data_IF_197671104880
#
_entry.id   IF_197671104880
#
_cell.length_a   1.000
_cell.length_b   1.000
_cell.length_c   1.000
_cell.angle_alpha   90.00
_cell.angle_beta   90.00
_cell.angle_gamma   90.00
#
_symmetry.space_group_name_H-M   'P 1'
#
loop_
_entity.id
_entity.type
_entity.pdbx_description
1 polymer ?
#
# COMPACT_ATOMS: atom_id res chain seq x y z
N UNK A 1 50.36 30.61 9.00
CA UNK A 1 50.04 32.21 9.88
C UNK A 1 48.38 32.58 9.49
N UNK A 2 47.43 31.81 10.98
CA UNK A 2 46.14 32.05 10.68
C UNK A 2 45.54 33.04 11.31
N UNK A 3 44.61 33.83 10.57
CA UNK A 3 43.73 34.88 11.49
C UNK A 3 42.64 34.77 11.24
N UNK A 4 41.75 35.34 12.58
CA UNK A 4 40.47 35.50 12.59
C UNK A 4 40.35 36.67 11.74
N UNK A 5 39.05 36.88 11.58
CA UNK A 5 38.69 38.15 10.30
C UNK A 5 37.21 38.58 11.33
N UNK A 6 36.91 39.18 12.19
CA UNK A 6 35.64 39.60 12.26
C UNK A 6 35.31 41.08 12.30
N UNK A 7 34.05 41.35 11.43
CA UNK A 7 33.69 42.35 10.87
C UNK A 7 32.52 43.19 12.07
N UNK A 8 32.95 44.17 12.95
CA UNK A 8 31.87 44.87 13.43
C UNK A 8 32.24 46.20 13.03
N UNK A 9 31.12 46.87 12.86
CA UNK A 9 30.50 48.37 12.49
C UNK A 9 31.21 48.57 11.26
N UNK A 10 31.17 48.33 9.94
CA UNK A 10 32.00 48.00 9.36
C UNK A 10 33.42 48.37 9.20
N UNK A 11 34.27 47.67 10.20
CA UNK A 11 35.42 47.83 10.36
C UNK A 11 35.87 45.88 10.30
N UNK A 12 36.60 45.63 9.64
CA UNK A 12 37.26 44.25 9.59
C UNK A 12 38.17 44.34 11.03
N UNK A 13 38.49 43.52 11.98
CA UNK A 13 39.47 43.49 12.84
C UNK A 13 39.71 42.10 12.36
N UNK A 14 41.36 41.97 12.18
CA UNK A 14 42.54 40.71 12.07
C UNK A 14 42.94 40.50 13.02
N UNK A 15 42.76 39.30 13.60
CA UNK A 15 43.49 39.33 15.32
C UNK A 15 44.74 37.77 14.32
N UNK A 16 45.56 38.12 14.52
CA UNK A 16 46.65 36.94 14.80
C UNK A 16 46.72 35.70 15.66
N UNK A 17 46.29 34.64 15.32
CA UNK A 17 45.66 33.74 16.17
C UNK A 17 47.15 32.69 16.12
N UNK A 18 47.92 33.03 16.05
CA UNK A 18 49.39 31.91 15.68
C UNK A 18 50.21 30.98 14.40
N UNK A 19 50.95 30.57 14.70
CA UNK A 19 51.31 29.34 13.85
C UNK A 19 50.41 27.83 13.93
N UNK A 20 49.35 27.99 13.37
CA UNK A 20 48.60 27.01 13.20
C UNK A 20 48.03 26.25 14.49
N UNK A 21 46.81 26.08 14.81
CA UNK A 21 46.11 24.45 15.15
C UNK A 21 45.58 24.24 14.83
N UNK A 22 46.63 23.22 13.91
CA UNK A 22 45.73 22.30 12.94
C UNK A 22 44.60 21.59 13.03
N UNK A 23 44.45 20.89 14.25
CA UNK A 23 43.78 19.87 15.31
C UNK A 23 42.10 20.85 14.87
N UNK A 24 41.98 21.77 15.69
CA UNK A 24 40.96 22.82 15.99
C UNK A 24 40.22 23.47 14.35
N UNK A 25 40.60 23.30 13.54
CA UNK A 25 40.57 24.15 11.70
C UNK A 25 39.82 22.62 11.16
N UNK A 26 40.14 21.28 11.29
CA UNK A 26 40.02 19.88 10.71
C UNK A 26 39.08 19.86 11.33
N UNK A 27 38.91 19.91 12.90
CA UNK A 27 37.51 19.72 13.55
C UNK A 27 36.66 20.47 13.14
N UNK A 28 36.54 21.40 13.30
CA UNK A 28 35.77 22.60 12.25
C UNK A 28 34.80 22.10 10.91
N UNK A 29 36.05 21.62 10.25
CA UNK A 29 35.71 21.47 9.04
C UNK A 29 35.00 20.06 8.71
N UNK A 30 35.65 18.91 9.72
CA UNK A 30 34.29 17.90 9.91
C UNK A 30 33.45 18.06 10.07
N UNK A 31 33.20 18.95 11.01
CA UNK A 31 31.45 19.33 11.87
C UNK A 31 30.89 19.51 11.04
N UNK A 32 31.42 21.08 9.69
CA UNK A 32 30.40 21.04 8.55
C UNK A 32 30.20 20.58 7.69
N UNK A 33 30.88 19.57 7.62
CA UNK A 33 31.07 18.85 6.91
C UNK A 33 29.43 17.81 6.83
N UNK A 34 29.54 17.28 8.03
CA UNK A 34 28.56 16.51 9.01
C UNK A 34 27.18 17.19 9.00
N UNK A 35 27.39 18.97 9.59
CA UNK A 35 26.30 19.66 9.18
C UNK A 35 25.32 19.25 8.06
N UNK A 36 26.73 19.33 7.12
CA UNK A 36 25.79 20.13 5.45
C UNK A 36 24.86 17.93 4.94
N UNK A 37 26.15 17.39 5.29
CA UNK A 37 25.13 16.06 5.28
C UNK A 37 23.78 15.66 5.82
N UNK A 38 23.93 16.10 7.23
CA UNK A 38 22.51 15.56 8.21
C UNK A 38 21.72 16.83 7.72
N UNK A 39 21.75 17.71 6.95
CA UNK A 39 20.82 19.09 6.42
C UNK A 39 20.09 18.13 5.39
N UNK A 40 20.87 17.35 4.80
CA UNK A 40 20.24 16.99 3.49
C UNK A 40 19.72 16.00 3.53
N UNK A 41 19.87 14.82 4.88
CA UNK A 41 19.03 13.77 5.58
C UNK A 41 18.24 14.32 5.25
N UNK A 42 17.76 15.90 6.45
CA UNK A 42 16.63 16.33 6.49
C UNK A 42 15.73 16.24 5.86
N UNK A 43 15.94 17.30 4.95
CA UNK A 43 15.24 17.53 3.74
C UNK A 43 15.01 16.43 2.51
N UNK A 44 15.77 14.85 2.33
CA UNK A 44 14.86 13.92 2.56
C UNK A 44 14.12 13.13 2.98
N UNK A 45 14.06 13.14 4.08
CA UNK A 45 13.15 12.66 5.13
C UNK A 45 11.82 13.50 5.35
N UNK A 46 12.28 15.08 4.89
CA UNK A 46 10.63 15.58 4.56
C UNK A 46 10.14 15.41 3.91
N UNK A 47 11.03 15.42 3.15
CA UNK A 47 9.59 14.58 1.52
C UNK A 47 9.32 13.43 1.64
N UNK A 48 9.74 12.59 1.89
CA UNK A 48 9.06 11.54 2.23
C UNK A 48 8.42 11.46 3.19
N UNK A 49 7.86 12.03 4.25
CA UNK A 49 7.02 12.55 5.36
C UNK A 49 5.94 13.29 4.61
N UNK A 50 6.04 13.95 3.63
CA UNK A 50 5.04 14.90 2.89
C UNK A 50 4.55 14.21 1.92
N UNK A 51 4.98 13.49 1.23
CA UNK A 51 4.78 12.17 0.02
C UNK A 51 3.92 10.98 0.53
N UNK A 52 3.97 10.56 2.14
CA UNK A 52 3.19 9.20 2.99
C UNK A 52 1.48 9.87 3.46
N UNK A 53 1.83 11.29 3.53
CA UNK A 53 1.25 11.96 4.28
C UNK A 53 -0.04 12.27 2.87
N UNK A 54 0.33 11.99 1.99
CA UNK A 54 -0.64 12.80 0.92
C UNK A 54 -1.25 11.68 0.28
N UNK A 55 -0.47 10.22 0.54
CA UNK A 55 -0.82 8.98 0.35
C UNK A 55 -1.78 8.93 1.34
N UNK A 56 -1.68 8.90 2.54
CA UNK A 56 -2.66 8.50 3.89
C UNK A 56 -3.80 9.13 3.38
N UNK A 57 -3.54 10.82 2.92
CA UNK A 57 -5.13 11.83 2.53
C UNK A 57 -5.74 11.01 1.39
N UNK A 58 -4.92 10.38 0.73
CA UNK A 58 -5.92 9.61 -0.77
C UNK A 58 -6.69 8.69 -0.13
N UNK A 59 -5.91 7.84 0.74
CA UNK A 59 -5.99 5.89 1.52
C UNK A 59 -7.51 6.36 2.07
N UNK A 60 -7.57 7.92 3.13
CA UNK A 60 -8.36 8.04 4.03
C UNK A 60 -9.99 8.66 3.45
N UNK A 61 -9.33 9.71 1.86
CA UNK A 61 -10.61 9.69 0.81
C UNK A 61 -11.21 8.60 -0.01
N UNK A 62 -10.32 7.93 -0.16
CA UNK A 62 -11.15 6.69 -0.43
C UNK A 62 -11.69 5.80 0.01
N UNK A 63 -11.81 5.37 1.65
CA UNK A 63 -12.44 4.25 2.70
C UNK A 63 -13.42 5.07 3.17
N UNK A 64 -13.92 6.71 3.24
CA UNK A 64 -14.92 7.49 3.04
C UNK A 64 -15.94 7.15 1.93
N UNK A 65 -15.82 6.76 0.72
CA UNK A 65 -16.43 6.54 -0.16
C UNK A 65 -16.64 5.03 -0.72
N UNK A 66 -16.16 4.29 0.05
CA UNK A 66 -16.97 2.87 -0.26
C UNK A 66 -17.75 2.89 0.67
N UNK A 67 -18.97 1.90 -0.13
CA UNK A 67 -20.45 2.00 0.51
C UNK A 67 -20.36 1.20 1.45
N UNK A 68 -21.39 1.89 2.57
CA UNK A 68 -21.34 0.86 3.89
C UNK A 68 -21.92 -0.52 3.34
N UNK A 69 -21.03 -1.61 2.83
CA UNK A 69 -21.34 -2.78 2.41
C UNK A 69 -21.90 -3.69 3.94
N UNK A 70 -23.09 -4.01 3.94
CA UNK A 70 -23.77 -4.85 4.84
C UNK A 70 -22.62 -6.03 5.11
N UNK A 71 -22.82 -6.66 6.40
CA UNK A 71 -22.04 -7.69 6.96
C UNK A 71 -22.47 -9.14 5.72
N UNK A 72 -21.48 -9.36 5.24
CA UNK A 72 -21.64 -10.32 4.33
C UNK A 72 -20.50 -11.43 4.89
N UNK A 73 -20.73 -13.10 4.06
CA UNK A 73 -19.17 -14.03 3.77
C UNK A 73 -19.12 -14.49 2.74
N UNK A 74 -18.04 -15.19 2.43
CA UNK A 74 -18.20 -16.24 1.32
C UNK A 74 -17.01 -17.16 1.39
N UNK A 75 -16.70 -18.01 0.78
CA UNK A 75 -16.35 -19.37 1.03
C UNK A 75 -15.09 -19.41 -0.31
N UNK A 76 -13.76 -19.18 0.08
CA UNK A 76 -12.57 -19.47 -0.72
C UNK A 76 -12.31 -20.38 -0.76
N UNK A 77 -11.96 -21.14 -2.34
CA UNK A 77 -11.65 -22.49 -2.33
C UNK A 77 -10.45 -22.71 -3.81
N UNK A 78 -10.45 -23.77 -3.43
CA UNK A 78 -9.17 -24.19 -5.02
C UNK A 78 -9.36 -24.92 -5.64
N UNK A 79 -9.52 -25.18 -6.53
CA UNK A 79 -10.57 -26.19 -7.02
C UNK A 79 -12.25 -26.79 -6.65
N UNK A 80 -12.06 -27.52 -5.66
CA UNK A 80 -13.54 -28.20 -5.27
C UNK A 80 -13.03 -28.22 -3.87
N UNK A 81 -11.62 -27.87 -3.09
CA UNK A 81 -11.47 -27.68 -2.15
C UNK A 81 -11.34 -26.21 -1.53
N UNK A 82 -12.20 -26.07 -0.13
CA UNK A 82 -12.45 -25.31 0.60
C UNK A 82 -10.91 -24.69 0.93
N UNK A 83 -10.50 -23.51 1.17
CA UNK A 83 -9.46 -22.78 1.77
C UNK A 83 -9.52 -22.03 2.68
N UNK A 84 -10.63 -21.03 2.72
CA UNK A 84 -10.86 -20.32 3.84
C UNK A 84 -12.15 -20.13 3.72
N UNK A 85 -13.03 -19.01 4.88
CA UNK A 85 -13.63 -18.80 4.85
C UNK A 85 -13.84 -17.15 5.62
N UNK A 86 -14.56 -16.32 4.79
CA UNK A 86 -14.49 -14.91 5.03
C UNK A 86 -15.46 -14.44 5.63
N UNK A 87 -15.36 -13.92 6.64
CA UNK A 87 -16.69 -13.51 7.66
C UNK A 87 -16.44 -11.37 7.43
N UNK A 88 -16.53 -10.76 6.78
CA UNK A 88 -16.91 -9.45 6.53
C UNK A 88 -17.97 -8.78 7.47
N UNK A 89 -17.48 -8.10 8.56
CA UNK A 89 -18.27 -7.39 10.14
C UNK A 89 -18.01 -5.94 9.64
N UNK A 90 -18.68 -4.84 10.52
CA UNK A 90 -18.69 -3.37 9.85
C UNK A 90 -17.66 -2.60 9.74
N UNK A 91 -16.28 -3.35 10.82
CA UNK A 91 -15.10 -2.62 10.52
C UNK A 91 -13.97 -3.51 10.35
N UNK A 92 -13.99 -5.10 10.56
CA UNK A 92 -13.24 -6.09 10.12
C UNK A 92 -13.35 -6.83 9.07
N UNK A 93 -12.70 -7.98 8.74
CA UNK A 93 -12.85 -9.07 8.15
C UNK A 93 -11.77 -10.13 8.76
N UNK A 94 -12.66 -10.80 9.07
CA UNK A 94 -12.06 -12.11 9.48
C UNK A 94 -12.15 -13.12 9.07
N UNK A 95 -11.13 -13.97 9.07
CA UNK A 95 -10.43 -15.11 7.43
C UNK A 95 -10.14 -16.24 8.67
N UNK A 96 -10.97 -17.40 8.46
CA UNK A 96 -10.90 -18.84 8.99
C UNK A 96 -9.88 -19.74 7.90
N UNK A 97 -8.63 -20.24 8.02
CA UNK A 97 -8.17 -20.47 6.88
C UNK A 97 -8.40 -22.21 7.21
N UNK A 98 -8.20 -22.47 6.34
CA UNK A 98 -8.24 -24.09 6.43
C UNK A 98 -7.11 -24.99 5.52
N UNK A 99 -6.18 -24.70 5.10
CA UNK A 99 -4.95 -24.82 4.69
C UNK A 99 -3.60 -23.84 4.82
N UNK A 100 -2.41 -24.28 4.98
CA UNK A 100 -1.34 -23.54 5.53
C UNK A 100 -0.61 -23.67 4.20
N UNK A 101 -0.54 -24.19 2.87
CA UNK A 101 -0.28 -24.23 1.76
C UNK A 101 0.20 -22.93 1.29
N UNK A 102 0.87 -21.80 1.28
CA UNK A 102 0.79 -20.64 0.31
C UNK A 102 0.06 -20.98 -1.01
N UNK A 103 0.36 -21.36 -1.69
CA UNK A 103 -0.62 -21.37 -3.01
C UNK A 103 -1.73 -21.26 -3.24
N UNK A 104 -2.41 -22.21 -2.19
CA UNK A 104 -3.50 -22.16 -2.19
C UNK A 104 -4.79 -21.57 -1.40
N UNK A 105 -4.33 -20.28 -0.77
CA UNK A 105 -4.80 -19.11 -0.53
C UNK A 105 -4.73 -17.87 -0.41
N UNK A 106 -5.24 -17.02 -0.49
CA UNK A 106 -5.39 -15.59 -0.85
C UNK A 106 -5.05 -14.59 0.35
N UNK A 107 -5.34 -15.12 1.63
CA UNK A 107 -5.01 -14.35 2.90
C UNK A 107 -3.81 -14.81 3.63
N UNK A 108 -2.48 -13.91 4.13
CA UNK A 108 -1.96 -13.74 4.63
C UNK A 108 -2.37 -13.30 6.13
N UNK A 109 -3.59 -12.53 6.55
CA UNK A 109 -3.71 -12.58 7.35
C UNK A 109 -4.76 -12.99 8.37
N UNK A 110 -4.83 -13.53 9.62
CA UNK A 110 -6.34 -14.37 10.20
C UNK A 110 -7.47 -12.63 10.10
N UNK A 111 -6.77 -11.45 10.24
CA UNK A 111 -7.69 -10.65 10.19
C UNK A 111 -7.18 -9.57 9.54
N UNK A 112 -8.03 -8.78 8.89
CA UNK A 112 -7.64 -7.22 8.14
C UNK A 112 -8.65 -6.46 8.37
N UNK A 113 -8.41 -5.14 7.24
CA UNK A 113 -9.77 -4.16 7.30
C UNK A 113 -10.68 -4.10 5.79
N UNK A 114 -11.31 -3.95 5.59
CA UNK A 114 -11.88 -3.83 4.19
C UNK A 114 -11.28 -3.21 3.16
N UNK A 115 -10.50 -2.33 3.01
CA UNK A 115 -9.72 -1.63 2.91
C UNK A 115 -8.60 -2.99 2.20
N UNK A 116 -7.87 -3.91 2.91
CA UNK A 116 -7.45 -4.79 2.64
C UNK A 116 -7.74 -6.09 1.29
N UNK A 117 -9.06 -6.17 1.88
CA UNK A 117 -9.85 -7.00 1.34
C UNK A 117 -10.33 -6.56 0.00
N UNK A 118 -10.56 -5.07 0.29
CA UNK A 118 -11.02 -4.43 -1.11
C UNK A 118 -9.71 -4.71 -2.33
N UNK A 119 -8.55 -4.19 -1.32
CA UNK A 119 -7.71 -4.71 -2.60
C UNK A 119 -6.73 -5.87 -3.10
N UNK A 120 -7.12 -7.34 -2.02
CA UNK A 120 -6.99 -8.40 -2.76
C UNK A 120 -8.15 -9.19 -3.56
N UNK A 121 -9.36 -8.37 -3.73
CA UNK A 121 -10.62 -8.60 -4.79
C UNK A 121 -9.81 -7.64 -6.11
N UNK A 122 -9.60 -6.35 -5.90
CA UNK A 122 -8.97 -5.53 -7.22
C UNK A 122 -7.80 -6.52 -7.81
N UNK A 123 -7.30 -7.32 -6.95
CA UNK A 123 -6.32 -8.04 -8.03
C UNK A 123 -7.20 -9.08 -8.44
N UNK A 124 -7.78 -9.97 -8.34
CA UNK A 124 -8.86 -10.88 -9.15
C UNK A 124 -10.08 -10.24 -10.51
N UNK A 125 -10.05 -9.02 -10.78
CA UNK A 125 -10.72 -8.03 -11.54
C UNK A 125 -9.64 -7.68 -12.64
N UNK A 126 -10.53 -7.06 -13.68
CA UNK A 126 -9.43 -6.58 -14.67
C UNK A 126 -9.33 -5.40 -14.13
N UNK A 127 -7.97 -4.63 -14.89
CA UNK A 127 -7.34 -3.13 -14.34
C UNK A 127 -8.57 -2.47 -14.51
N UNK A 128 -9.12 -1.60 -14.05
CA UNK A 128 -9.77 -0.05 -13.86
C UNK A 128 -9.22 0.34 -15.77
N UNK A 129 -7.61 0.84 -15.63
CA UNK A 129 -7.41 1.55 -16.69
C UNK A 129 -7.48 1.11 -18.30
N UNK A 130 -8.14 -0.77 -17.88
CA UNK A 130 -8.36 -1.19 -19.56
C UNK A 130 -8.99 -0.08 -20.28
N UNK A 131 -8.59 -0.29 -21.79
CA UNK A 131 -9.49 0.42 -22.73
C UNK A 131 -10.93 -0.27 -22.91
N UNK A 132 -11.18 -1.27 -22.55
CA UNK A 132 -12.21 -2.02 -22.81
C UNK A 132 -12.99 -2.49 -21.95
N UNK A 133 -12.56 -1.49 -20.57
CA UNK A 133 -13.16 -1.75 -19.14
C UNK A 133 -14.85 -1.65 -19.17
N UNK A 134 -15.14 -0.55 -20.16
CA UNK A 134 -16.86 -0.29 -20.15
C UNK A 134 -17.36 -1.41 -20.80
N UNK A 135 -16.61 -2.14 -21.76
CA UNK A 135 -17.50 -3.10 -22.43
C UNK A 135 -17.66 -4.55 -21.59
N UNK A 136 -16.46 -4.47 -20.76
CA UNK A 136 -16.30 -5.78 -20.18
C UNK A 136 -17.50 -5.56 -19.14
N UNK A 137 -17.50 -3.93 -18.20
CA UNK A 137 -18.88 -3.79 -16.93
C UNK A 137 -20.27 -3.71 -17.85
N UNK A 138 -20.37 -3.45 -19.03
CA UNK A 138 -21.66 -3.92 -19.45
C UNK A 138 -22.02 -5.52 -19.41
N UNK A 139 -21.02 -6.28 -20.01
CA UNK A 139 -21.00 -7.26 -20.20
C UNK A 139 -21.66 -8.11 -18.90
N UNK A 140 -21.24 -7.89 -17.82
CA UNK A 140 -21.31 -8.23 -16.54
C UNK A 140 -22.57 -7.38 -16.02
N UNK A 141 -23.12 -6.55 -16.77
CA UNK A 141 -24.55 -5.52 -16.06
C UNK A 141 -24.50 -4.49 -14.98
N UNK A 142 -22.72 -3.89 -15.40
CA UNK A 142 -22.32 -3.01 -14.14
C UNK A 142 -22.34 -1.92 -14.41
N UNK A 143 -22.93 -0.94 -13.85
CA UNK A 143 -22.49 0.51 -14.45
C UNK A 143 -21.55 1.27 -14.14
N UNK A 144 -20.29 0.54 -12.71
CA UNK A 144 -19.32 1.44 -12.29
C UNK A 144 -18.43 0.11 -12.16
N UNK A 145 -16.75 0.76 -12.47
CA UNK A 145 -15.91 -0.36 -11.41
C UNK A 145 -15.99 -0.17 -10.15
N UNK A 146 -17.03 -1.91 -9.56
CA UNK A 146 -16.57 -1.69 -7.97
C UNK A 146 -15.98 -3.61 -8.48
N UNK A 147 -14.68 -3.25 -7.91
CA UNK A 147 -14.00 -4.97 -7.48
C UNK A 147 -14.88 -5.86 -6.96
N UNK A 148 -15.64 -5.53 -6.00
CA UNK A 148 -16.40 -6.53 -5.10
C UNK A 148 -17.88 -7.00 -6.00
N UNK A 149 -18.89 -5.95 -6.53
CA UNK A 149 -19.45 -6.60 -7.67
C UNK A 149 -18.89 -7.17 -8.79
N UNK A 150 -17.65 -6.98 -9.01
CA UNK A 150 -17.12 -7.64 -10.29
C UNK A 150 -16.49 -9.04 -9.97
N UNK A 151 -16.33 -9.46 -8.87
CA UNK A 151 -15.87 -10.53 -8.09
C UNK A 151 -17.31 -11.36 -7.45
N UNK A 152 -18.32 -10.94 -7.35
CA UNK A 152 -19.99 -11.20 -7.48
C UNK A 152 -19.87 -12.21 -7.93
N UNK A 153 -19.69 -11.55 -9.42
CA UNK A 153 -19.93 -11.87 -11.01
C UNK A 153 -18.98 -13.05 -12.01
N UNK A 154 -18.03 -12.84 -11.05
CA UNK A 154 -17.23 -13.54 -11.64
C UNK A 154 -16.34 -15.02 -11.47
N UNK A 155 -16.99 -14.30 -9.63
CA UNK A 155 -16.00 -15.59 -9.07
C UNK A 155 -14.92 -15.16 -8.51
N UNK A 156 -14.63 -14.19 -8.86
CA UNK A 156 -12.53 -13.64 -8.79
C UNK A 156 -11.97 -14.76 -9.71
N UNK A 157 -12.15 -15.70 -10.39
CA UNK A 157 -11.63 -16.57 -11.46
C UNK A 157 -10.42 -15.99 -11.87
N UNK A 158 -9.08 -15.98 -12.18
CA UNK A 158 -8.20 -16.07 -12.43
C UNK A 158 -7.35 -16.53 -13.41
N UNK A 159 -6.44 -16.55 -14.48
CA UNK A 159 -6.22 -17.15 -15.27
C UNK A 159 -4.50 -17.44 -14.37
N UNK A 160 -4.22 -17.08 -13.58
CA UNK A 160 -2.82 -17.79 -12.43
C UNK A 160 -2.70 -18.62 -12.12
N UNK A 161 -4.36 -18.72 -11.72
CA UNK A 161 -4.43 -19.84 -10.32
C UNK A 161 -5.65 -20.62 -10.72
N UNK A 162 -5.79 -21.53 -9.47
CA UNK A 162 -7.51 -22.38 -9.54
C UNK A 162 -8.39 -21.85 -8.34
N UNK A 163 -7.77 -20.55 -7.61
CA UNK A 163 -8.58 -20.00 -6.97
C UNK A 163 -9.86 -19.12 -7.15
N UNK A 164 -11.23 -19.52 -6.68
CA UNK A 164 -12.71 -18.95 -6.90
C UNK A 164 -13.08 -18.67 -5.42
N UNK A 165 -14.30 -17.36 -5.45
CA UNK A 165 -15.10 -17.46 -4.39
C UNK A 165 -16.50 -17.91 -4.17
N UNK A 166 -17.28 -18.36 -3.36
CA UNK A 166 -18.44 -18.76 -3.96
C UNK A 166 -19.10 -17.81 -2.59
N UNK A 167 -20.46 -17.51 -3.22
CA UNK A 167 -21.00 -16.70 -2.41
C UNK A 167 -22.41 -17.04 -1.80
N UNK A 168 -22.62 -17.27 -0.58
CA UNK A 168 -23.74 -17.23 0.72
C UNK A 168 -25.13 -18.22 -0.27
N UNK A 169 -25.49 -19.11 -0.65
CA UNK A 169 -27.16 -19.83 -1.30
C UNK A 169 -26.50 -20.13 -2.63
N UNK A 170 -25.27 -19.88 -3.16
CA UNK A 170 -24.82 -20.47 -4.29
C UNK A 170 -24.10 -22.44 -3.93
N UNK A 171 -24.54 -22.92 -5.04
CA UNK A 171 -24.19 -24.30 -5.19
C UNK A 171 -22.88 -24.71 -6.37
N UNK A 172 -22.04 -24.06 -6.49
CA UNK A 172 -21.38 -23.80 -7.58
C UNK A 172 -20.01 -24.61 -7.20
N UNK A 173 -19.54 -25.44 -8.19
CA UNK A 173 -18.25 -26.23 -8.33
C UNK A 173 -17.25 -25.34 -9.04
N UNK A 174 -15.85 -25.95 -9.05
CA UNK A 174 -14.90 -25.51 -10.25
C UNK A 174 -14.69 -25.26 -11.02
N UNK A 175 -16.10 -26.27 -11.90
CA UNK A 175 -16.34 -26.75 -13.29
C UNK A 175 -17.50 -25.77 -14.07
N UNK A 176 -18.34 -25.01 -12.95
CA UNK A 176 -19.47 -24.01 -13.36
C UNK A 176 -18.95 -22.78 -13.23
N UNK A 177 -17.56 -23.03 -12.90
CA UNK A 177 -16.88 -21.44 -12.61
C UNK A 177 -15.83 -21.05 -13.40
N UNK A 178 -15.68 -22.34 -14.46
CA UNK A 178 -14.48 -22.41 -15.07
C UNK A 178 -13.21 -22.19 -14.95
N UNK A 179 -13.07 -23.00 -13.41
CA UNK A 179 -11.47 -22.44 -12.67
C UNK A 179 -11.02 -24.52 -14.09
N UNK A 180 -9.72 -23.71 -14.10
CA UNK A 180 -8.63 -25.08 -15.02
C UNK A 180 -8.28 -25.87 -14.23
#
# INVERSE_FOLDING_TARGET
YYYAQCKRAGKVNSQYLGPVIPGTIADIEEKQNKIECLTEEIKELEWNIESLEKMMEYYKKREKKEPVMNNFSFEVYWKDEITARVYVKKKKVIVSRYTENPGNHLFASKEMTRFQLGKIMEMRCWEKGRPDINEILNHLGLSEYNPYEIVRKTHGVSYNDFIWFRFPGEKLTSKDVLVR
#
